data_IF_612179392209
#
_entry.id   IF_612179392209
#
_cell.length_a   1.000
_cell.length_b   1.000
_cell.length_c   1.000
_cell.angle_alpha   90.00
_cell.angle_beta   90.00
_cell.angle_gamma   90.00
#
_symmetry.space_group_name_H-M   'P 1'
#
loop_
_entity.id
_entity.type
_entity.pdbx_description
1 polymer ?
#
# COMPACT_ATOMS: atom_id res chain seq x y z
N UNK A 1 16.46 5.93 -22.10
CA UNK A 1 16.31 5.31 -21.00
C UNK A 1 14.92 5.29 -20.43
N UNK A 2 14.86 4.22 -19.44
CA UNK A 2 13.44 4.08 -18.84
C UNK A 2 13.36 4.92 -17.86
N UNK A 3 11.96 5.30 -17.60
CA UNK A 3 11.99 6.13 -16.59
C UNK A 3 11.34 4.73 -15.91
N UNK A 4 11.80 4.01 -14.83
CA UNK A 4 11.42 2.91 -14.32
C UNK A 4 10.07 2.70 -13.25
N UNK A 5 10.22 4.10 -12.54
CA UNK A 5 8.75 4.26 -11.72
C UNK A 5 7.40 4.40 -12.34
N UNK A 6 7.68 5.57 -13.54
CA UNK A 6 6.83 5.75 -14.46
C UNK A 6 6.07 4.86 -15.44
N UNK A 7 7.09 3.69 -15.98
CA UNK A 7 7.40 2.55 -16.07
C UNK A 7 6.11 1.72 -15.73
N UNK A 8 6.55 1.14 -14.59
CA UNK A 8 5.83 0.46 -13.49
C UNK A 8 4.12 1.12 -13.35
N UNK A 9 4.05 2.25 -13.28
CA UNK A 9 3.28 2.98 -13.07
C UNK A 9 1.98 2.71 -13.85
N UNK A 10 2.50 3.15 -15.04
CA UNK A 10 1.66 3.44 -16.39
C UNK A 10 1.00 1.87 -17.20
N UNK A 11 1.66 0.74 -16.75
CA UNK A 11 1.31 -0.30 -17.03
C UNK A 11 0.67 -1.35 -15.78
N UNK A 12 0.96 -0.30 -14.78
CA UNK A 12 0.04 -1.35 -13.56
C UNK A 12 0.78 -2.72 -12.55
N UNK A 13 2.04 -2.15 -13.15
CA UNK A 13 3.14 -3.45 -12.55
C UNK A 13 3.49 -4.06 -11.39
N UNK A 14 3.59 -4.48 -10.94
CA UNK A 14 3.83 -4.41 -9.48
C UNK A 14 5.59 -5.00 -9.58
N UNK A 15 6.24 -4.20 -8.33
CA UNK A 15 8.16 -4.16 -8.20
C UNK A 15 7.86 -5.78 -7.99
N UNK A 16 7.42 -6.79 -7.93
CA UNK A 16 7.78 -8.46 -7.56
C UNK A 16 8.01 -9.10 -9.09
N UNK A 17 7.03 -8.46 -9.99
CA UNK A 17 7.03 -8.91 -11.46
C UNK A 17 8.17 -8.45 -12.19
N UNK A 18 9.01 -6.57 -11.51
CA UNK A 18 10.17 -6.26 -12.70
C UNK A 18 11.06 -7.27 -12.15
N UNK A 19 11.05 -7.78 -10.44
CA UNK A 19 12.47 -8.06 -10.06
C UNK A 19 12.65 -9.55 -10.78
N UNK A 20 11.31 -9.86 -10.75
CA UNK A 20 11.36 -11.69 -11.03
C UNK A 20 11.96 -11.43 -12.43
N UNK A 21 11.32 -10.80 -13.67
CA UNK A 21 12.29 -10.88 -14.84
C UNK A 21 13.40 -10.09 -15.09
N UNK A 22 13.53 -9.34 -14.13
CA UNK A 22 15.38 -8.56 -13.87
C UNK A 22 15.88 -10.36 -13.29
N UNK A 23 15.68 -10.81 -12.89
CA UNK A 23 16.47 -11.98 -12.20
C UNK A 23 16.64 -13.41 -13.25
N UNK A 24 16.50 -13.58 -14.27
CA UNK A 24 16.49 -14.34 -15.21
C UNK A 24 17.55 -13.88 -16.35
N UNK A 25 17.83 -12.78 -15.80
CA UNK A 25 19.45 -12.08 -16.47
C UNK A 25 20.14 -11.94 -15.82
N UNK A 26 19.71 -11.37 -14.55
CA UNK A 26 20.80 -10.78 -13.77
C UNK A 26 20.41 -11.49 -12.08
N UNK A 27 20.83 -12.76 -11.65
CA UNK A 27 20.68 -13.37 -10.92
C UNK A 27 20.39 -12.81 -9.58
N UNK A 28 21.29 -12.03 -9.27
CA UNK A 28 22.02 -10.96 -8.13
C UNK A 28 20.50 -9.82 -7.74
N UNK A 29 19.72 -9.61 -8.95
CA UNK A 29 19.01 -8.28 -8.84
C UNK A 29 18.24 -8.94 -7.75
N UNK A 30 17.87 -8.05 -6.78
CA UNK A 30 16.61 -7.75 -5.85
C UNK A 30 15.99 -6.69 -5.62
N UNK A 31 14.95 -7.16 -4.39
CA UNK A 31 13.92 -5.80 -4.78
C UNK A 31 14.25 -4.39 -4.08
N UNK A 32 15.31 -4.56 -2.85
CA UNK A 32 16.03 -3.40 -2.20
C UNK A 32 17.41 -2.53 -4.00
N UNK A 33 17.64 -3.32 -4.96
CA UNK A 33 18.12 -3.04 -5.54
C UNK A 33 17.33 -2.10 -6.75
N UNK A 34 16.34 -2.84 -6.99
CA UNK A 34 14.88 -2.25 -7.17
C UNK A 34 14.55 -1.21 -6.92
N UNK A 35 14.28 -0.98 -5.77
CA UNK A 35 13.60 0.55 -5.05
C UNK A 35 15.01 1.63 -5.14
N UNK A 36 16.33 1.40 -5.64
CA UNK A 36 17.13 2.31 -5.27
C UNK A 36 16.75 3.14 -7.47
N UNK A 37 16.91 1.48 -7.87
CA UNK A 37 16.67 1.94 -9.63
C UNK A 37 15.14 3.12 -9.63
N UNK A 38 14.36 2.38 -9.14
CA UNK A 38 13.00 3.64 -9.50
C UNK A 38 13.20 4.38 -8.67
N UNK A 39 14.72 5.55 -7.95
CA UNK A 39 14.89 6.58 -7.64
C UNK A 39 16.17 7.29 -8.04
N UNK A 40 16.09 7.19 -9.35
CA UNK A 40 17.82 7.42 -9.52
C UNK A 40 18.16 8.75 -9.42
N UNK A 41 17.36 9.84 -9.18
CA UNK A 41 17.79 11.12 -8.56
C UNK A 41 18.00 11.51 -7.14
N UNK A 42 17.89 10.36 -6.47
CA UNK A 42 18.38 9.97 -4.91
C UNK A 42 19.49 8.70 -5.11
N UNK A 43 19.80 8.00 -5.64
CA UNK A 43 20.69 7.10 -5.45
C UNK A 43 22.04 7.40 -6.61
N UNK A 44 21.49 7.61 -7.63
CA UNK A 44 22.40 7.74 -9.15
C UNK A 44 22.49 6.38 -9.60
N UNK A 45 21.64 5.67 -9.33
CA UNK A 45 21.35 4.66 -9.78
C UNK A 45 20.55 3.75 -11.18
N UNK A 46 20.99 3.40 -12.44
CA UNK A 46 20.21 3.32 -13.20
C UNK A 46 20.32 1.41 -13.74
N UNK A 47 19.51 1.31 -14.14
CA UNK A 47 19.27 -0.06 -14.96
C UNK A 47 20.29 -0.01 -16.49
N UNK A 48 20.82 -1.43 -16.50
CA UNK A 48 21.49 -1.01 -17.58
C UNK A 48 20.61 -1.26 -18.92
N UNK A 49 21.26 -1.22 -20.00
CA UNK A 49 19.87 -1.07 -21.58
C UNK A 49 19.40 -2.54 -21.42
N UNK A 50 20.35 -3.79 -21.25
CA UNK A 50 19.48 -5.01 -21.36
C UNK A 50 18.48 -5.44 -20.55
N UNK A 51 18.46 -4.63 -19.13
CA UNK A 51 17.53 -5.01 -18.41
C UNK A 51 15.98 -4.03 -18.74
N UNK A 52 16.71 -2.93 -19.63
CA UNK A 52 15.59 -1.69 -19.70
C UNK A 52 14.56 -2.48 -20.98
N UNK A 53 15.73 -3.18 -21.85
CA UNK A 53 15.10 -4.09 -23.07
C UNK A 53 14.08 -5.44 -22.95
N UNK A 54 14.56 -6.10 -21.58
CA UNK A 54 13.93 -7.11 -20.91
C UNK A 54 12.44 -7.02 -19.86
N UNK A 55 12.73 -5.55 -19.66
CA UNK A 55 11.05 -4.84 -19.14
C UNK A 55 10.36 -4.80 -20.51
N UNK A 56 10.82 -3.65 -21.16
CA UNK A 56 10.10 -3.19 -21.72
C UNK A 56 9.62 -4.59 -22.99
N UNK A 57 10.09 -5.53 -23.28
CA UNK A 57 9.52 -7.32 -23.92
C UNK A 57 8.88 -7.86 -23.12
N UNK A 58 9.21 -7.83 -21.69
CA UNK A 58 8.26 -8.54 -20.98
C UNK A 58 6.93 -8.11 -20.58
N UNK A 59 6.69 -6.66 -20.66
CA UNK A 59 5.91 -6.12 -20.33
C UNK A 59 5.09 -5.57 -21.65
N UNK A 60 5.38 -5.58 -22.56
CA UNK A 60 5.07 -4.86 -24.20
C UNK A 60 3.36 -4.89 -24.41
N UNK A 61 2.88 -6.23 -23.50
CA UNK A 61 1.46 -6.52 -23.84
C UNK A 61 0.41 -6.10 -22.65
N UNK A 62 1.18 -5.39 -22.09
CA UNK A 62 0.53 -4.91 -20.19
C UNK A 62 -0.24 -3.46 -20.70
N UNK A 63 -1.52 -3.64 -20.60
CA UNK A 63 -2.77 -2.64 -20.62
C UNK A 63 -2.35 -1.87 -19.71
N UNK A 64 -2.74 -0.70 -19.72
CA UNK A 64 -2.06 0.49 -18.98
C UNK A 64 -3.15 0.73 -17.98
N UNK A 65 -3.25 0.04 -16.45
CA UNK A 65 -4.25 0.41 -15.80
C UNK A 65 -4.03 1.34 -15.09
N UNK A 66 -5.06 2.32 -15.23
CA UNK A 66 -5.31 3.50 -14.39
C UNK A 66 -5.15 3.18 -13.08
N UNK A 67 -4.58 3.21 -11.78
CA UNK A 67 -4.63 3.05 -10.64
C UNK A 67 -6.46 3.51 -10.19
N UNK A 68 -7.04 2.14 -10.11
CA UNK A 68 -8.57 2.97 -9.38
C UNK A 68 -7.92 3.83 -8.07
N UNK A 69 -8.28 4.42 -8.02
CA UNK A 69 -8.93 5.92 -6.97
C UNK A 69 -9.82 5.42 -6.16
N UNK A 70 -8.86 6.05 -4.98
CA UNK A 70 -9.67 5.13 -3.44
C UNK A 70 -10.91 5.98 -3.08
N UNK A 71 -12.11 5.05 -3.65
CA UNK A 71 -12.91 5.28 -3.56
C UNK A 71 -14.12 4.97 -2.57
N UNK A 72 -13.18 4.86 -1.47
CA UNK A 72 -13.61 4.67 0.03
C UNK A 72 -14.59 6.04 0.76
N UNK A 73 -16.00 5.79 0.92
CA UNK A 73 -17.22 6.54 1.09
C UNK A 73 -16.53 7.15 2.65
N UNK A 74 -15.81 6.24 3.22
CA UNK A 74 -15.14 6.86 4.64
C UNK A 74 -13.81 6.81 4.75
N UNK A 75 -12.86 7.84 4.56
CA UNK A 75 -11.58 7.41 4.07
C UNK A 75 -10.71 8.27 6.10
N UNK A 76 -11.55 8.71 6.64
CA UNK A 76 -10.75 8.51 7.68
C UNK A 76 -10.76 7.55 8.75
N UNK A 77 -9.44 7.37 9.43
CA UNK A 77 -9.44 5.84 10.12
C UNK A 77 -9.15 7.17 11.49
N UNK A 78 -9.47 6.24 12.52
CA UNK A 78 -9.10 6.41 14.25
C UNK A 78 -8.30 5.66 14.58
N UNK A 79 -6.74 5.14 14.81
CA UNK A 79 -6.72 4.31 15.81
C UNK A 79 -5.59 4.69 16.86
N UNK A 80 -6.02 3.77 17.94
CA UNK A 80 -5.31 4.11 19.28
C UNK A 80 -4.36 2.63 20.14
N UNK A 81 -3.65 2.61 20.67
CA UNK A 81 -3.16 1.60 21.36
C UNK A 81 -3.52 2.00 22.62
N UNK A 82 -3.39 0.70 23.18
CA UNK A 82 -4.48 0.01 25.03
C UNK A 82 -3.61 -0.72 25.55
N UNK A 83 -3.79 -0.69 26.77
CA UNK A 83 -3.21 -2.33 27.36
C UNK A 83 -4.04 -2.98 27.00
N UNK A 84 -4.11 -4.65 26.87
CA UNK A 84 -5.23 -5.66 26.95
C UNK A 84 -6.00 -5.55 28.24
N UNK A 85 -5.41 -5.41 29.16
CA UNK A 85 -7.07 -4.85 30.15
C UNK A 85 -7.66 -4.20 29.81
N UNK A 86 -7.30 -2.87 29.44
CA UNK A 86 -8.69 -2.00 28.98
C UNK A 86 -9.09 -2.34 27.69
N UNK A 87 -8.71 -3.03 27.12
CA UNK A 87 -9.46 -3.48 25.65
C UNK A 87 -10.30 -4.26 26.15
N UNK A 88 -10.13 -5.62 26.82
CA UNK A 88 -10.80 -6.82 27.85
C UNK A 88 -12.50 -5.61 28.39
N UNK A 89 -11.83 -5.03 28.86
CA UNK A 89 -13.24 -3.88 29.96
C UNK A 89 -13.87 -3.69 28.55
N UNK A 90 -13.42 -2.95 27.76
CA UNK A 90 -14.23 -2.00 26.80
C UNK A 90 -14.72 -3.20 25.75
N UNK A 91 -14.19 -4.02 25.35
CA UNK A 91 -15.08 -5.18 24.63
C UNK A 91 -16.32 -5.82 25.35
N UNK A 92 -15.95 -6.12 26.74
CA UNK A 92 -17.35 -6.38 27.69
C UNK A 92 -18.54 -5.96 28.22
N UNK A 93 -17.55 -4.13 28.19
CA UNK A 93 -19.24 -3.22 28.13
C UNK A 93 -19.17 -3.02 27.29
N UNK A 94 -19.15 -3.08 25.77
CA UNK A 94 -20.07 -3.05 24.44
C UNK A 94 -20.73 -4.05 24.21
N UNK A 95 -20.71 -5.48 24.68
CA UNK A 95 -21.25 -6.36 24.53
C UNK A 95 -22.35 -6.56 25.11
N UNK A 96 -22.02 -5.46 26.74
CA UNK A 96 -23.57 -5.46 27.76
C UNK A 96 -24.21 -4.56 27.26
N UNK A 97 -24.04 -3.47 26.52
CA UNK A 97 -24.33 -2.67 25.80
C UNK A 97 -25.17 -2.78 24.30
N UNK A 98 -25.08 -3.90 24.35
CA UNK A 98 -25.90 -4.62 22.97
C UNK A 98 -25.18 -4.17 21.38
N UNK A 99 -23.98 -3.68 21.50
CA UNK A 99 -23.26 -3.58 20.35
C UNK A 99 -22.58 -4.63 19.41
N UNK A 100 -22.94 -4.91 18.62
CA UNK A 100 -22.52 -6.25 17.63
C UNK A 100 -20.95 -6.16 17.26
N UNK A 101 -20.60 -5.20 16.82
CA UNK A 101 -19.30 -4.98 16.44
C UNK A 101 -18.35 -3.55 17.31
N UNK A 102 -16.90 -3.73 17.82
CA UNK A 102 -16.11 -2.37 18.13
C UNK A 102 -16.58 -1.51 17.52
N UNK A 103 -16.27 -1.34 15.60
CA UNK A 103 -16.66 -0.07 15.23
C UNK A 103 -18.02 0.41 15.59
N UNK A 104 -19.28 0.15 15.92
CA UNK A 104 -20.74 0.38 16.17
C UNK A 104 -20.28 1.13 17.75
N UNK A 105 -19.73 0.89 18.91
CA UNK A 105 -19.49 1.04 19.76
C UNK A 105 -18.41 2.11 19.99
N UNK A 106 -17.77 2.26 19.60
CA UNK A 106 -16.51 2.96 18.89
C UNK A 106 -17.03 4.94 18.14
N UNK A 107 -17.76 4.28 17.11
CA UNK A 107 -18.95 4.98 16.45
C UNK A 107 -19.57 6.02 17.43
N UNK A 108 -21.00 5.20 18.22
CA UNK A 108 -21.67 5.75 19.22
C UNK A 108 -20.94 6.80 20.55
N UNK A 109 -19.30 5.90 21.19
CA UNK A 109 -18.63 7.25 21.96
C UNK A 109 -18.51 8.61 21.13
N UNK A 110 -18.18 8.32 20.04
CA UNK A 110 -17.23 9.42 19.39
C UNK A 110 -18.41 10.56 19.19
N UNK A 111 -19.67 9.77 18.64
CA UNK A 111 -21.04 10.58 18.60
C UNK A 111 -21.04 11.09 19.82
N UNK A 112 -21.27 10.65 20.63
CA UNK A 112 -21.76 11.02 21.64
C UNK A 112 -20.83 12.48 22.48
N UNK A 113 -19.69 12.08 21.83
CA UNK A 113 -18.40 12.67 22.46
C UNK A 113 -18.56 14.33 22.06
N UNK A 114 -18.92 14.05 20.69
CA UNK A 114 -19.13 15.14 19.70
C UNK A 114 -20.46 16.21 19.95
N UNK A 115 -21.61 15.45 20.20
CA UNK A 115 -22.42 16.01 20.88
C UNK A 115 -22.46 16.88 22.28
N UNK A 116 -22.03 15.99 23.00
CA UNK A 116 -21.71 16.65 24.56
C UNK A 116 -21.07 18.14 24.56
N UNK A 117 -20.39 18.41 23.49
CA UNK A 117 -19.22 19.55 22.88
C UNK A 117 -19.72 20.68 22.18
N UNK A 118 -21.56 20.48 21.88
CA UNK A 118 -21.84 21.50 21.63
C UNK A 118 -22.55 22.21 22.65
#
# INVERSE_FOLDING_TARGET
>A
MLDVRQFKESRGITSKEMVEVAREQFPKYDKYLHSKVERPNDYGIRPVLALESAWESAFASTVPQCRRKDNRRLKARIQCRMTEREYERLQRRFKAQGFDTMQDGVKYIIGKYLEESK
#
